data_IF_986356909968
#
_entry.id   IF_986356909968
#
_cell.length_a   1.000
_cell.length_b   1.000
_cell.length_c   1.000
_cell.angle_alpha   90.00
_cell.angle_beta   90.00
_cell.angle_gamma   90.00
#
_symmetry.space_group_name_H-M   'P 1'
#
loop_
_entity.id
_entity.type
_entity.pdbx_description
1 polymer ?
#
# COMPACT_ATOMS: atom_id res chain seq x y z
N UNK A 1 12.38 -32.12 -47.33
CA UNK A 1 11.90 -31.06 -46.33
C UNK A 1 11.61 -31.25 -45.00
N UNK A 2 12.23 -30.59 -43.96
CA UNK A 2 12.10 -30.74 -42.41
C UNK A 2 11.96 -29.13 -42.10
N UNK A 3 10.03 -29.33 -41.99
CA UNK A 3 9.99 -28.50 -40.94
C UNK A 3 10.68 -28.13 -39.86
N UNK A 4 11.15 -26.68 -40.06
CA UNK A 4 11.81 -26.40 -38.71
C UNK A 4 10.63 -25.99 -37.27
N UNK A 5 10.55 -26.72 -36.34
CA UNK A 5 9.89 -26.68 -35.21
C UNK A 5 10.32 -25.41 -34.61
N UNK A 6 9.84 -24.52 -34.49
CA UNK A 6 9.54 -22.97 -34.39
C UNK A 6 10.07 -23.20 -32.73
N UNK A 7 10.68 -23.41 -32.11
CA UNK A 7 10.60 -23.13 -30.82
C UNK A 7 10.46 -21.63 -29.75
N UNK A 8 8.69 -22.10 -29.82
CA UNK A 8 8.24 -20.50 -29.14
C UNK A 8 9.38 -20.16 -27.82
N UNK A 9 9.97 -19.23 -27.91
CA UNK A 9 11.08 -18.54 -27.13
C UNK A 9 9.78 -18.07 -26.01
N UNK A 10 9.98 -18.44 -24.52
CA UNK A 10 9.14 -18.86 -23.25
C UNK A 10 9.47 -17.15 -23.86
N UNK A 11 8.35 -16.56 -23.58
CA UNK A 11 8.17 -15.03 -23.27
C UNK A 11 8.61 -15.11 -21.73
N UNK A 12 10.18 -13.59 -21.77
CA UNK A 12 10.44 -13.24 -20.68
C UNK A 12 9.28 -12.46 -19.44
N UNK A 13 9.65 -12.67 -18.25
CA UNK A 13 8.65 -12.15 -17.28
C UNK A 13 9.49 -11.73 -15.83
N UNK A 14 8.19 -10.51 -15.41
CA UNK A 14 8.74 -10.06 -14.53
C UNK A 14 7.87 -10.32 -13.29
N UNK A 15 8.61 -11.26 -12.12
CA UNK A 15 7.79 -11.27 -10.59
C UNK A 15 7.74 -9.99 -9.91
N UNK A 16 6.71 -9.79 -9.64
CA UNK A 16 6.74 -8.62 -7.99
C UNK A 16 6.28 -9.49 -7.00
N UNK A 17 7.36 -8.77 -5.35
CA UNK A 17 6.80 -9.21 -4.47
C UNK A 17 6.61 -7.85 -3.75
N UNK A 18 5.44 -7.95 -2.90
CA UNK A 18 5.09 -7.46 -1.38
C UNK A 18 5.01 -8.46 -0.41
N UNK A 19 5.95 -8.04 0.17
CA UNK A 19 6.33 -8.68 1.75
C UNK A 19 5.35 -7.74 2.73
N UNK A 20 4.32 -8.43 3.49
CA UNK A 20 3.71 -7.93 4.82
C UNK A 20 3.78 -8.93 6.01
N UNK A 21 3.69 -8.50 7.02
CA UNK A 21 3.83 -8.80 8.49
C UNK A 21 3.62 -10.31 8.43
N UNK A 22 2.37 -10.55 7.99
CA UNK A 22 1.71 -12.13 8.01
C UNK A 22 1.50 -12.64 6.66
N UNK A 23 1.67 -12.28 5.53
CA UNK A 23 1.94 -12.27 3.97
C UNK A 23 2.68 -11.92 2.85
N UNK A 24 2.88 -12.76 2.08
CA UNK A 24 3.69 -12.98 1.09
C UNK A 24 2.72 -12.71 -0.21
N UNK A 25 2.38 -11.63 -0.78
CA UNK A 25 1.90 -11.38 -2.32
C UNK A 25 3.22 -11.40 -3.46
N UNK A 26 2.36 -11.94 -4.63
CA UNK A 26 3.20 -11.56 -5.77
C UNK A 26 2.14 -11.73 -6.74
N UNK A 27 3.09 -11.04 -8.65
CA UNK A 27 2.51 -11.60 -9.00
C UNK A 27 3.62 -11.37 -10.64
N UNK A 28 3.20 -11.94 -11.61
CA UNK A 28 3.82 -12.19 -12.62
C UNK A 28 3.27 -11.55 -13.66
N UNK A 29 4.17 -10.81 -14.56
CA UNK A 29 3.73 -9.79 -15.27
C UNK A 29 5.03 -10.33 -17.04
N UNK A 30 3.97 -10.13 -18.16
CA UNK A 30 4.44 -9.99 -19.21
C UNK A 30 6.09 -8.75 -19.11
N UNK A 31 7.52 -9.36 -19.98
CA UNK A 31 8.53 -8.25 -19.38
C UNK A 31 8.07 -8.06 -21.09
N UNK A 32 7.01 -7.14 -21.30
CA UNK A 32 6.75 -6.37 -22.40
C UNK A 32 5.85 -5.33 -22.16
N UNK A 33 5.89 -4.22 -23.19
CA UNK A 33 5.31 -2.71 -23.27
C UNK A 33 3.89 -2.68 -22.59
N UNK A 34 2.98 -4.64 -22.58
CA UNK A 34 1.72 -4.52 -21.99
C UNK A 34 1.89 -4.86 -20.62
N UNK A 35 2.56 -5.29 -20.39
CA UNK A 35 2.90 -6.11 -18.94
C UNK A 35 1.57 -6.85 -18.12
N UNK A 36 1.02 -7.46 -19.54
CA UNK A 36 -0.43 -8.38 -19.40
C UNK A 36 0.33 -9.28 -17.82
N UNK A 37 -0.52 -9.23 -17.11
CA UNK A 37 -0.65 -10.07 -15.99
C UNK A 37 -0.84 -11.74 -16.07
N UNK A 38 0.15 -12.16 -16.04
CA UNK A 38 -0.20 -13.75 -16.25
C UNK A 38 -0.83 -14.26 -14.88
N UNK A 39 0.07 -14.47 -13.98
CA UNK A 39 -0.75 -15.11 -12.91
C UNK A 39 -0.48 -14.02 -11.60
N UNK A 40 -0.90 -14.53 -10.34
CA UNK A 40 -0.55 -13.89 -9.02
C UNK A 40 -1.24 -14.66 -8.14
N UNK A 41 -0.35 -14.58 -6.86
CA UNK A 41 -0.56 -15.52 -5.89
C UNK A 41 -0.22 -14.72 -4.69
N UNK A 42 -0.53 -15.53 -3.32
CA UNK A 42 -0.29 -14.87 -1.77
C UNK A 42 0.12 -16.23 -1.29
N UNK A 43 1.13 -15.78 -0.20
CA UNK A 43 1.00 -16.92 1.01
C UNK A 43 0.57 -16.08 2.38
N UNK A 44 -0.64 -16.57 2.83
CA UNK A 44 -1.25 -15.92 3.81
C UNK A 44 -1.40 -16.64 5.35
N UNK A 45 -1.31 -15.61 6.40
CA UNK A 45 -1.35 -16.18 7.37
C UNK A 45 0.00 -17.25 8.30
N UNK A 46 1.09 -16.32 7.69
CA UNK A 46 2.07 -16.71 8.06
C UNK A 46 2.76 -16.70 9.63
N UNK A 47 3.15 -17.81 10.67
CA UNK A 47 3.23 -18.18 11.65
C UNK A 47 2.11 -18.32 12.58
N UNK A 48 0.75 -18.76 11.60
CA UNK A 48 -0.48 -19.34 11.88
C UNK A 48 -0.19 -20.61 11.81
N UNK A 49 -1.04 -22.01 12.68
CA UNK A 49 -0.90 -23.38 12.38
C UNK A 49 -1.32 -23.80 10.84
N UNK A 50 -2.15 -22.86 10.07
CA UNK A 50 -2.86 -23.04 8.83
C UNK A 50 -2.66 -21.81 8.24
N UNK A 51 -1.44 -21.96 7.39
CA UNK A 51 -1.35 -20.90 6.22
C UNK A 51 -1.50 -21.18 4.98
N UNK A 52 -2.19 -20.53 4.15
CA UNK A 52 -2.51 -21.11 2.61
C UNK A 52 -2.06 -19.96 1.67
N UNK A 53 -1.58 -20.97 0.66
CA UNK A 53 -0.50 -20.96 -0.20
C UNK A 53 -1.76 -20.78 -2.09
N UNK A 54 -1.74 -19.48 -2.12
CA UNK A 54 -2.79 -19.31 -3.35
C UNK A 54 -2.66 -19.20 -4.54
N UNK A 55 -2.78 -19.61 -5.65
CA UNK A 55 -2.33 -18.96 -7.14
C UNK A 55 -3.13 -19.06 -8.10
N UNK A 56 -3.57 -17.76 -8.55
CA UNK A 56 -4.85 -17.75 -9.90
C UNK A 56 -3.99 -17.21 -10.93
N UNK A 57 -3.87 -17.64 -12.18
CA UNK A 57 -3.34 -17.70 -13.46
C UNK A 57 -4.43 -17.28 -14.36
N UNK A 58 -4.42 -16.48 -15.51
CA UNK A 58 -4.93 -16.57 -16.69
C UNK A 58 -5.21 -17.99 -17.39
N UNK A 59 -4.58 -19.19 -17.06
CA UNK A 59 -4.77 -20.32 -17.35
C UNK A 59 -5.16 -21.31 -16.17
N UNK A 60 -6.51 -21.73 -15.98
CA UNK A 60 -7.28 -22.36 -14.87
C UNK A 60 -6.59 -23.87 -14.40
N UNK A 61 -5.62 -24.19 -15.32
CA UNK A 61 -4.90 -25.02 -14.69
C UNK A 61 -3.44 -24.52 -13.61
N UNK A 62 -3.22 -23.82 -13.83
CA UNK A 62 -2.27 -23.34 -13.07
C UNK A 62 -2.74 -22.57 -11.92
N UNK A 63 -4.37 -22.33 -11.33
CA UNK A 63 -4.79 -22.14 -9.92
C UNK A 63 -4.60 -23.07 -9.19
N UNK A 64 -4.15 -22.64 -8.06
CA UNK A 64 -4.89 -23.76 -6.87
C UNK A 64 -4.39 -22.87 -6.00
N UNK A 65 -4.94 -23.40 -4.22
CA UNK A 65 -5.42 -22.83 -2.72
C UNK A 65 -5.22 -24.01 -2.31
N UNK A 66 -4.11 -24.14 -1.28
CA UNK A 66 -3.55 -25.01 -0.34
C UNK A 66 -2.96 -24.67 0.45
N UNK A 67 -3.34 -25.60 2.23
CA UNK A 67 -3.03 -25.41 3.03
C UNK A 67 -1.47 -25.65 3.31
N UNK A 68 -0.55 -24.87 3.68
CA UNK A 68 0.91 -25.32 4.11
C UNK A 68 1.40 -24.90 5.60
N UNK A 69 2.58 -25.25 5.38
CA UNK A 69 3.02 -24.90 6.90
C UNK A 69 4.49 -24.01 6.79
N UNK A 70 4.11 -22.82 7.08
CA UNK A 70 4.68 -21.70 7.58
C UNK A 70 4.60 -20.92 8.47
N UNK A 71 5.43 -21.66 9.84
CA UNK A 71 5.42 -21.35 11.15
C UNK A 71 6.52 -19.49 10.78
N UNK A 72 7.01 -18.92 10.05
CA UNK A 72 7.69 -18.06 9.69
C UNK A 72 8.19 -17.44 8.41
N UNK A 73 8.46 -16.35 8.19
CA UNK A 73 8.63 -15.87 7.03
C UNK A 73 9.87 -16.79 6.54
N UNK A 74 10.46 -17.02 6.66
CA UNK A 74 12.31 -17.63 6.33
C UNK A 74 11.42 -18.98 5.75
N UNK A 75 10.20 -20.02 6.27
CA UNK A 75 9.59 -20.90 5.50
C UNK A 75 9.17 -20.74 4.66
N UNK A 76 8.20 -19.75 4.74
CA UNK A 76 7.11 -18.69 3.90
C UNK A 76 8.19 -18.42 2.01
N UNK A 77 9.12 -17.90 2.32
CA UNK A 77 10.17 -17.19 1.75
C UNK A 77 10.60 -18.57 0.78
N UNK A 78 11.14 -19.76 1.75
CA UNK A 78 11.54 -20.98 0.98
C UNK A 78 10.28 -21.70 0.24
N UNK A 79 9.26 -21.71 0.80
CA UNK A 79 7.90 -22.15 -0.31
C UNK A 79 8.19 -21.29 -1.48
N UNK A 80 7.58 -19.91 -1.56
CA UNK A 80 8.04 -19.44 -2.45
C UNK A 80 8.99 -19.27 -4.03
N UNK A 81 10.68 -19.82 -2.75
CA UNK A 81 11.20 -20.15 -3.54
C UNK A 81 11.55 -21.57 -4.45
N UNK A 82 10.92 -22.55 -3.74
CA UNK A 82 10.95 -24.17 -4.16
C UNK A 82 9.76 -23.82 -5.34
N UNK A 83 8.76 -22.83 -5.28
CA UNK A 83 7.37 -23.34 -5.94
C UNK A 83 8.16 -22.37 -7.38
N UNK A 84 9.09 -20.86 -7.39
CA UNK A 84 9.50 -20.53 -8.66
C UNK A 84 10.28 -21.28 -9.50
N UNK A 85 11.50 -22.00 -8.43
CA UNK A 85 12.37 -22.76 -9.27
C UNK A 85 11.45 -24.18 -10.24
N UNK A 86 10.61 -24.77 -9.41
CA UNK A 86 9.96 -25.47 -10.31
C UNK A 86 8.89 -25.58 -11.58
N UNK A 87 8.54 -23.99 -11.18
CA UNK A 87 7.59 -23.35 -12.01
C UNK A 87 8.30 -22.64 -13.35
N UNK A 88 9.76 -22.07 -13.10
CA UNK A 88 10.49 -20.78 -14.53
C UNK A 88 12.04 -21.75 -14.21
N UNK A 89 11.90 -22.01 -16.20
CA UNK A 89 13.13 -22.30 -16.43
C UNK A 89 13.58 -21.14 -16.47
N UNK A 90 15.40 -21.30 -16.38
CA UNK A 90 16.42 -20.30 -16.34
C UNK A 90 16.49 -19.35 -17.55
N UNK A 91 16.18 -17.85 -17.42
CA UNK A 91 16.12 -17.17 -18.21
C UNK A 91 14.78 -16.61 -18.52
N UNK A 92 13.81 -17.76 -17.90
CA UNK A 92 12.23 -17.01 -18.43
C UNK A 92 11.92 -15.57 -17.24
N UNK A 93 12.37 -15.67 -15.96
CA UNK A 93 12.22 -15.06 -15.23
C UNK A 93 13.39 -13.37 -15.09
N UNK A 94 13.04 -12.61 -15.78
CA UNK A 94 13.91 -11.17 -16.20
C UNK A 94 14.05 -10.39 -15.22
N UNK A 95 13.38 -10.29 -14.16
CA UNK A 95 13.36 -9.53 -13.29
C UNK A 95 12.86 -10.04 -12.04
N UNK A 96 13.33 -9.18 -10.63
CA UNK A 96 12.16 -9.11 -9.74
C UNK A 96 11.93 -7.91 -8.62
N UNK A 97 10.75 -7.19 -8.91
CA UNK A 97 10.24 -5.87 -8.31
C UNK A 97 10.28 -6.53 -6.87
N UNK A 98 10.46 -5.72 -5.54
CA UNK A 98 10.32 -5.57 -4.16
C UNK A 98 9.14 -4.42 -3.96
N UNK A 99 8.51 -4.95 -3.60
CA UNK A 99 7.98 -3.78 -2.58
C UNK A 99 9.03 -3.85 -1.45
N UNK A 100 9.44 -1.92 -1.03
CA UNK A 100 10.27 -2.02 0.02
C UNK A 100 9.43 -0.75 1.30
N UNK A 101 8.89 -1.16 2.56
CA UNK A 101 7.90 -0.09 2.88
C UNK A 101 8.86 1.16 3.07
N UNK A 102 10.31 1.37 3.35
CA UNK A 102 10.63 2.88 3.72
C UNK A 102 11.93 2.48 3.30
N UNK A 103 12.16 3.92 2.27
CA UNK A 103 13.43 4.25 1.57
C UNK A 103 14.82 4.90 2.60
N UNK A 104 14.21 5.64 3.63
CA UNK A 104 14.91 6.03 4.73
C UNK A 104 15.24 7.72 3.86
N UNK A 105 15.96 8.63 4.30
CA UNK A 105 16.36 9.96 3.80
C UNK A 105 17.00 9.65 2.21
N UNK A 106 17.33 8.75 1.96
CA UNK A 106 18.16 8.45 0.46
C UNK A 106 17.65 7.77 -0.86
N UNK A 107 16.54 6.85 -1.09
CA UNK A 107 16.25 6.42 -1.43
C UNK A 107 14.66 6.71 -1.50
N UNK A 108 15.05 7.62 -2.92
CA UNK A 108 13.74 8.82 -3.23
C UNK A 108 12.99 8.06 -4.43
N UNK A 109 13.73 7.08 -5.51
CA UNK A 109 13.18 6.42 -6.37
C UNK A 109 13.22 5.39 -6.65
N UNK A 110 12.67 3.97 -7.73
CA UNK A 110 13.23 2.99 -7.61
C UNK A 110 14.70 2.57 -7.95
N UNK A 111 15.17 1.50 -7.65
CA UNK A 111 16.58 1.38 -7.92
C UNK A 111 16.96 0.02 -7.89
N UNK A 112 18.01 -0.30 -8.59
CA UNK A 112 18.38 -1.42 -8.75
C UNK A 112 19.37 -1.72 -7.68
N UNK A 113 18.76 -2.91 -6.53
CA UNK A 113 18.83 -3.74 -5.41
C UNK A 113 20.52 -3.84 -5.43
N UNK A 114 21.56 -3.58 -4.72
CA UNK A 114 22.90 -4.40 -4.67
C UNK A 114 23.19 -4.37 -3.39
N UNK A 115 24.40 -5.31 -2.98
CA UNK A 115 24.72 -5.55 -1.79
C UNK A 115 24.99 -4.49 -1.00
N UNK A 116 25.46 -3.19 -1.08
CA UNK A 116 25.73 -1.79 -0.72
C UNK A 116 24.17 -1.49 -0.08
N UNK A 117 23.29 -1.59 -0.65
CA UNK A 117 21.74 -1.15 -0.48
C UNK A 117 21.03 -2.22 0.57
N UNK A 118 21.67 -3.36 0.46
CA UNK A 118 20.77 -4.37 1.11
C UNK A 118 21.51 -4.08 2.79
N UNK A 119 22.67 -3.87 3.01
CA UNK A 119 23.42 -2.73 4.21
C UNK A 119 22.56 -1.94 4.69
N UNK A 120 22.38 -1.06 3.91
CA UNK A 120 21.94 0.13 4.38
C UNK A 120 20.50 -0.06 4.72
N UNK A 121 19.70 -0.77 4.20
CA UNK A 121 18.46 -1.16 4.43
C UNK A 121 18.52 -1.58 5.80
N UNK A 122 19.19 -2.50 6.46
CA UNK A 122 19.40 -3.42 7.40
C UNK A 122 19.99 -1.97 8.37
N UNK A 123 20.17 -0.73 8.08
CA UNK A 123 20.60 0.27 9.20
C UNK A 123 19.34 1.45 9.25
N UNK A 124 17.90 0.84 8.13
CA UNK A 124 16.96 1.77 8.16
C UNK A 124 15.50 0.56 9.27
N UNK A 125 16.01 -0.47 9.26
CA UNK A 125 15.03 -0.78 10.35
C UNK A 125 14.60 -0.23 11.73
N UNK A 126 15.45 0.39 12.49
CA UNK A 126 14.79 1.08 13.39
C UNK A 126 13.29 2.24 13.01
N UNK A 127 13.30 2.45 11.39
CA UNK A 127 12.47 3.39 10.89
C UNK A 127 11.07 2.66 10.95
N UNK A 128 11.27 0.88 10.44
CA UNK A 128 10.36 0.57 10.57
C UNK A 128 10.26 -0.76 10.78
N UNK A 129 10.25 -1.15 12.25
CA UNK A 129 11.13 -2.79 12.68
C UNK A 129 10.12 -3.57 12.61
N UNK A 130 8.64 -3.18 12.09
CA UNK A 130 7.60 -4.26 11.32
C UNK A 130 7.21 -4.42 10.23
N UNK A 131 8.13 -3.72 9.01
CA UNK A 131 8.04 -5.05 7.76
C UNK A 131 9.40 -4.65 7.59
N UNK A 132 10.29 -3.94 7.49
CA UNK A 132 11.86 -3.66 6.89
C UNK A 132 12.80 -5.56 7.29
N UNK A 133 12.46 -5.65 8.60
CA UNK A 133 13.25 -7.00 8.79
C UNK A 133 12.68 -8.34 7.52
N UNK A 134 11.43 -8.54 7.42
CA UNK A 134 10.83 -9.20 6.47
C UNK A 134 10.93 -8.99 4.73
N UNK A 135 10.81 -7.89 4.74
CA UNK A 135 11.00 -7.40 3.47
C UNK A 135 12.65 -7.42 3.02
N UNK A 136 13.90 -7.42 4.01
CA UNK A 136 14.84 -7.58 3.97
C UNK A 136 15.47 -8.86 3.45
N UNK A 137 14.26 -9.92 3.97
CA UNK A 137 14.52 -11.15 4.33
C UNK A 137 14.49 -11.79 3.02
N UNK A 138 13.04 -11.66 2.43
CA UNK A 138 12.63 -11.74 0.89
C UNK A 138 13.81 -11.46 -0.10
N UNK A 139 14.95 -10.12 0.08
CA UNK A 139 15.18 -9.61 -0.84
C UNK A 139 16.60 -10.45 -0.82
N UNK A 140 17.57 -10.72 0.45
CA UNK A 140 18.86 -11.51 0.77
C UNK A 140 18.39 -12.90 -0.03
N UNK A 141 16.62 -13.34 0.32
CA UNK A 141 16.79 -14.71 -0.23
C UNK A 141 16.91 -15.22 -1.88
N UNK A 142 16.41 -14.12 -2.46
CA UNK A 142 16.71 -14.10 -4.08
C UNK A 142 17.93 -13.81 -4.42
N UNK A 143 18.40 -12.83 -3.46
CA UNK A 143 19.83 -12.36 -3.87
C UNK A 143 20.89 -13.66 -4.06
N UNK A 144 20.63 -14.87 -2.61
CA UNK A 144 21.11 -15.83 -2.74
C UNK A 144 21.01 -16.89 -3.22
N UNK A 145 19.68 -17.09 -3.79
CA UNK A 145 19.07 -18.22 -4.68
C UNK A 145 19.46 -17.75 -6.70
N UNK A 146 19.24 -16.90 -6.60
CA UNK A 146 19.38 -16.14 -8.17
C UNK A 146 20.03 -15.14 -8.50
N UNK A 147 21.42 -15.04 -7.65
CA UNK A 147 22.84 -14.65 -7.98
C UNK A 147 23.06 -13.20 -9.12
N UNK A 148 22.19 -14.13 -10.25
CA UNK A 148 22.21 -13.33 -11.82
C UNK A 148 20.91 -12.59 -12.05
N UNK A 149 20.11 -12.51 -11.20
CA UNK A 149 18.74 -12.17 -11.36
C UNK A 149 19.02 -10.64 -10.98
N UNK A 150 18.18 -9.55 -11.81
CA UNK A 150 17.82 -8.27 -11.47
C UNK A 150 17.19 -8.25 -10.73
N UNK A 151 17.08 -7.56 -9.81
CA UNK A 151 16.81 -6.78 -8.62
C UNK A 151 15.84 -5.86 -8.64
N UNK A 152 14.97 -5.36 -8.66
CA UNK A 152 14.39 -3.47 -8.23
C UNK A 152 14.03 -3.16 -6.82
N UNK A 153 14.26 -2.55 -6.20
CA UNK A 153 13.61 -1.94 -4.74
C UNK A 153 12.61 -0.88 -5.63
N UNK A 154 11.02 -0.86 -4.63
CA UNK A 154 10.42 0.01 -5.05
C UNK A 154 9.90 0.06 -3.65
N UNK A 155 10.49 1.69 -3.42
CA UNK A 155 9.92 1.96 -1.96
C UNK A 155 8.66 2.94 -1.80
N UNK A 156 7.73 2.45 -0.81
CA UNK A 156 6.42 3.26 -0.31
C UNK A 156 6.43 4.72 -0.20
N UNK A 157 8.03 5.24 0.58
CA UNK A 157 8.02 6.40 0.52
C UNK A 157 8.27 7.16 -0.28
N UNK A 158 8.61 6.92 -1.74
CA UNK A 158 8.95 7.86 -2.80
C UNK A 158 8.03 8.51 -3.32
N UNK A 159 6.52 8.69 -3.38
CA UNK A 159 5.23 9.38 -3.99
C UNK A 159 5.55 10.64 -3.07
N UNK A 160 5.84 10.22 -2.04
CA UNK A 160 5.82 11.65 -0.62
C UNK A 160 7.40 12.08 -0.60
N UNK A 161 8.51 11.88 -1.40
CA UNK A 161 10.10 12.32 -1.25
C UNK A 161 9.79 13.57 -1.34
N UNK A 162 9.13 14.46 -2.49
CA UNK A 162 8.77 15.71 -2.69
C UNK A 162 7.92 16.89 -1.56
N UNK A 163 7.40 16.30 -0.81
CA UNK A 163 6.51 16.87 0.28
C UNK A 163 7.66 18.40 0.55
N UNK A 164 6.52 19.31 1.16
CA UNK A 164 6.62 21.19 1.37
C UNK A 164 7.19 20.79 2.64
N UNK A 165 8.71 21.72 2.58
CA UNK A 165 9.27 21.28 4.01
C UNK A 165 8.61 21.25 5.52
N UNK A 166 7.68 22.05 5.01
CA UNK A 166 6.24 22.23 5.96
C UNK A 166 5.85 21.34 6.86
N UNK A 167 5.63 20.37 5.43
CA UNK A 167 4.82 18.79 5.69
C UNK A 167 5.56 18.08 6.45
N UNK A 168 7.46 18.12 5.86
CA UNK A 168 8.54 17.03 6.70
C UNK A 168 8.46 17.35 7.92
N UNK A 169 8.51 18.33 8.25
CA UNK A 169 9.00 18.58 9.76
C UNK A 169 7.90 18.23 10.68
N UNK A 170 8.60 17.61 11.55
CA UNK A 170 8.07 16.85 12.92
C UNK A 170 8.41 18.12 14.20
N UNK A 171 7.00 18.35 15.13
CA UNK A 171 7.50 19.39 15.85
C UNK A 171 8.35 18.81 16.83
N UNK A 172 9.92 18.72 17.03
CA UNK A 172 10.61 17.76 17.73
C UNK A 172 11.87 18.63 17.83
N UNK A 173 13.14 18.96 18.38
CA UNK A 173 14.32 19.07 18.38
C UNK A 173 15.00 18.37 17.22
N UNK A 174 15.87 19.88 16.41
CA UNK A 174 16.16 19.79 15.06
C UNK A 174 16.92 18.47 15.03
N UNK A 175 17.86 17.79 16.02
CA UNK A 175 18.80 17.09 16.03
C UNK A 175 18.59 15.88 15.94
N UNK A 176 17.04 15.62 16.23
CA UNK A 176 16.82 14.30 15.77
C UNK A 176 16.39 13.84 13.73
N UNK A 177 15.93 15.22 13.34
CA UNK A 177 15.70 15.51 11.96
C UNK A 177 17.16 15.57 11.20
N UNK A 178 18.44 15.89 12.04
CA UNK A 178 19.53 15.86 11.76
C UNK A 178 19.94 13.96 11.46
N UNK A 179 19.32 13.15 11.93
CA UNK A 179 19.20 11.81 12.01
C UNK A 179 18.04 11.11 10.90
N UNK A 180 17.55 11.98 10.30
CA UNK A 180 16.29 11.24 9.37
C UNK A 180 14.97 11.46 10.04
N UNK A 181 14.62 11.53 11.32
CA UNK A 181 13.24 11.78 11.31
C UNK A 181 12.77 13.15 11.29
N UNK A 182 11.93 12.31 10.25
CA UNK A 182 11.01 13.60 9.41
C UNK A 182 9.72 12.20 9.31
N UNK A 183 8.73 13.59 8.58
CA UNK A 183 7.46 12.36 7.74
C UNK A 183 7.68 12.57 6.41
N UNK A 184 7.74 10.89 6.28
CA UNK A 184 8.01 10.36 5.49
C UNK A 184 6.74 9.94 4.16
N UNK A 185 5.46 9.27 5.11
CA UNK A 185 4.44 9.00 4.14
C UNK A 185 5.03 7.35 3.66
N UNK A 186 3.22 6.87 3.68
CA UNK A 186 3.20 5.59 2.71
C UNK A 186 2.38 5.34 1.72
N UNK A 187 2.13 4.13 1.33
CA UNK A 187 0.95 3.67 0.71
C UNK A 187 2.13 4.34 -0.93
N UNK A 188 2.94 5.00 -1.30
CA UNK A 188 2.89 5.18 -2.17
C UNK A 188 3.13 4.80 -4.04
N UNK A 189 3.21 3.55 -3.98
CA UNK A 189 3.32 2.66 -4.62
C UNK A 189 1.48 2.69 -5.54
N UNK A 190 0.58 2.92 -4.22
CA UNK A 190 -0.90 2.82 -5.18
C UNK A 190 -0.89 4.53 -5.18
N UNK A 191 -0.39 5.43 -4.39
CA UNK A 191 -0.60 6.56 -4.82
C UNK A 191 -0.27 6.87 -5.99
N UNK A 192 0.81 6.47 -6.70
CA UNK A 192 1.34 6.84 -7.81
C UNK A 192 0.66 5.94 -8.97
N UNK A 193 0.34 4.63 -9.11
CA UNK A 193 -1.22 4.45 -9.50
C UNK A 193 -2.56 4.66 -9.82
N UNK A 194 -2.76 5.36 -8.64
CA UNK A 194 -4.16 6.39 -8.64
C UNK A 194 -4.32 7.50 -9.61
N UNK A 195 -2.96 7.96 -9.04
CA UNK A 195 -2.72 9.30 -10.20
C UNK A 195 -2.45 8.90 -11.24
N UNK A 196 -1.97 8.07 -12.15
CA UNK A 196 -1.44 7.58 -13.55
C UNK A 196 -3.20 7.24 -13.96
N UNK A 197 -3.95 6.51 -13.06
CA UNK A 197 -5.27 6.02 -13.59
C UNK A 197 -5.68 7.03 -13.65
N UNK A 198 -6.09 8.13 -12.79
CA UNK A 198 -7.04 9.42 -12.81
C UNK A 198 -6.89 10.16 -13.85
N UNK A 199 -5.48 10.49 -14.14
CA UNK A 199 -4.96 10.91 -15.47
C UNK A 199 -5.96 10.52 -16.62
N UNK A 200 -5.69 9.09 -16.90
CA UNK A 200 -6.51 8.21 -17.88
C UNK A 200 -7.55 8.29 -17.81
N UNK A 201 -8.43 8.54 -16.65
CA UNK A 201 -9.53 8.36 -16.34
C UNK A 201 -10.42 9.62 -16.83
N UNK A 202 -9.82 10.70 -15.91
CA UNK A 202 -10.58 11.70 -16.25
C UNK A 202 -9.94 12.82 -16.89
N UNK A 203 -8.69 12.50 -17.49
CA UNK A 203 -7.74 13.61 -18.18
C UNK A 203 -6.76 14.19 -17.56
N UNK A 204 -5.44 15.05 -17.65
CA UNK A 204 -4.50 15.28 -17.22
C UNK A 204 -5.04 16.29 -15.79
N UNK A 205 -6.17 17.15 -16.41
CA UNK A 205 -6.29 18.33 -15.73
C UNK A 205 -6.85 17.95 -14.23
N UNK A 206 -7.92 16.90 -14.12
CA UNK A 206 -8.21 16.24 -12.99
C UNK A 206 -6.91 16.02 -12.12
N UNK A 207 -5.82 15.10 -12.52
CA UNK A 207 -4.74 14.78 -11.92
C UNK A 207 -4.00 15.96 -11.51
N UNK A 208 -3.94 17.35 -12.06
CA UNK A 208 -3.45 18.48 -11.86
C UNK A 208 -3.57 19.37 -10.77
N UNK A 209 -5.07 19.12 -10.32
CA UNK A 209 -6.15 19.64 -9.54
C UNK A 209 -5.89 19.61 -8.42
N UNK A 210 -6.73 20.00 -7.37
CA UNK A 210 -6.59 19.61 -5.76
C UNK A 210 -7.15 17.91 -5.34
N UNK A 211 -6.54 17.26 -5.06
CA UNK A 211 -6.90 15.94 -5.13
C UNK A 211 -6.73 15.54 -3.69
N UNK A 212 -7.52 14.85 -3.28
CA UNK A 212 -7.36 13.81 -1.99
C UNK A 212 -7.39 12.61 -2.56
N UNK A 213 -6.54 12.06 -2.01
CA UNK A 213 -6.25 10.30 -2.25
C UNK A 213 -6.47 9.54 -0.67
N UNK A 214 -7.50 8.65 -0.54
CA UNK A 214 -7.88 8.00 0.48
C UNK A 214 -7.85 6.56 0.35
N UNK A 215 -6.29 6.01 0.69
CA UNK A 215 -6.41 4.83 0.59
C UNK A 215 -6.75 3.97 1.63
N UNK A 216 -8.10 3.37 1.99
CA UNK A 216 -8.65 2.69 2.82
C UNK A 216 -8.91 0.88 3.00
N UNK A 217 -7.86 0.58 3.47
CA UNK A 217 -8.00 -1.19 3.68
C UNK A 217 -7.14 -1.70 4.99
N UNK A 218 -6.84 -2.77 5.72
CA UNK A 218 -6.34 -2.78 6.52
C UNK A 218 -5.42 -2.27 6.98
N UNK A 219 -3.82 -1.44 6.05
CA UNK A 219 -3.57 0.04 6.29
C UNK A 219 -4.26 0.94 5.43
N UNK A 220 -4.26 2.10 6.41
CA UNK A 220 -4.90 3.34 5.92
C UNK A 220 -4.54 4.64 5.73
N UNK A 221 -4.23 5.21 4.76
CA UNK A 221 -3.82 6.88 4.99
C UNK A 221 -4.44 7.29 3.58
N UNK A 222 -4.37 8.70 3.80
CA UNK A 222 -4.50 9.90 2.99
C UNK A 222 -3.81 10.65 2.54
N UNK A 223 -3.71 11.43 1.01
CA UNK A 223 -2.53 12.15 0.54
C UNK A 223 -3.53 13.22 0.03
N UNK A 224 -2.67 14.33 0.28
CA UNK A 224 -2.83 15.62 -0.65
C UNK A 224 -2.30 15.79 -1.41
N UNK A 225 -2.90 15.81 -3.00
CA UNK A 225 -2.01 16.30 -3.84
C UNK A 225 -2.35 17.49 -4.61
N UNK A 226 -1.82 18.28 -5.21
CA UNK A 226 -1.62 19.35 -6.15
C UNK A 226 -0.57 19.47 -7.47
N UNK A 227 -1.01 19.75 -8.43
CA UNK A 227 -0.03 19.58 -9.56
C UNK A 227 0.98 18.04 -9.65
N UNK A 228 -0.08 17.17 -9.35
CA UNK A 228 0.23 16.23 -9.69
C UNK A 228 1.64 15.68 -8.65
N UNK A 229 1.55 16.12 -7.29
CA UNK A 229 2.75 16.37 -6.48
C UNK A 229 1.77 16.19 -5.01
N UNK A 230 2.34 15.34 -4.34
CA UNK A 230 2.21 15.02 -3.11
C UNK A 230 2.72 16.52 -1.91
N UNK A 231 1.84 17.18 -1.55
CA UNK A 231 1.42 18.32 -0.36
C UNK A 231 1.42 18.30 0.73
N UNK A 232 0.86 16.86 1.40
CA UNK A 232 0.94 16.35 2.69
C UNK A 232 0.27 14.86 2.86
N UNK A 233 0.66 14.00 3.66
CA UNK A 233 0.13 13.01 3.47
C UNK A 233 0.07 12.76 5.15
N UNK A 234 -0.63 11.82 5.43
CA UNK A 234 -1.45 11.34 7.00
C UNK A 234 -0.85 10.72 7.58
N UNK A 235 0.49 9.37 6.99
CA UNK A 235 1.34 9.18 7.53
C UNK A 235 2.30 9.62 8.22
N UNK A 236 3.17 9.52 9.25
CA UNK A 236 4.44 9.70 9.84
C UNK A 236 5.86 9.52 9.32
N UNK A 237 6.23 9.46 10.45
CA UNK A 237 8.00 8.55 10.54
C UNK A 237 7.40 7.51 10.29
N UNK A 238 7.06 6.46 10.57
CA UNK A 238 6.28 5.42 10.22
C UNK A 238 4.70 5.40 10.02
N UNK A 239 4.34 3.63 9.19
CA UNK A 239 2.67 3.63 8.67
C UNK A 239 1.85 3.34 9.71
N UNK A 240 1.92 3.76 11.26
CA UNK A 240 1.32 3.55 11.83
C UNK A 240 0.34 4.71 12.12
N UNK A 241 0.72 6.37 12.43
CA UNK A 241 0.12 7.56 12.32
C UNK A 241 -1.06 7.61 11.40
N UNK A 242 -2.04 8.76 11.94
CA UNK A 242 -2.99 9.59 10.50
C UNK A 242 -4.27 8.99 11.32
N UNK A 243 -4.86 8.25 10.46
CA UNK A 243 -6.71 7.93 10.67
C UNK A 243 -5.74 6.26 11.48
N UNK A 244 -7.38 5.65 12.09
CA UNK A 244 -7.12 4.37 12.99
C UNK A 244 -7.19 3.35 11.64
N UNK A 245 -6.71 1.92 11.72
CA UNK A 245 -6.69 1.59 10.89
C UNK A 245 -7.33 -0.17 11.55
N UNK A 246 -6.79 -1.20 11.10
CA UNK A 246 -7.63 -2.51 11.39
C UNK A 246 -6.93 -2.51 12.80
N UNK A 247 -5.87 -2.54 13.07
CA UNK A 247 -5.12 -2.67 14.07
C UNK A 247 -4.23 -1.73 14.77
N UNK A 248 -4.14 -0.42 14.10
CA UNK A 248 -3.04 0.59 13.89
C UNK A 248 -3.78 1.88 14.85
N UNK A 249 -3.23 2.34 15.53
CA UNK A 249 -4.24 3.43 16.18
C UNK A 249 -4.21 4.41 15.49
N UNK A 250 -3.65 4.85 14.65
CA UNK A 250 -3.34 6.83 14.14
C UNK A 250 -2.72 7.16 15.23
N UNK A 251 -2.82 8.53 14.88
CA UNK A 251 -2.55 9.72 16.05
C UNK A 251 -3.15 9.27 17.40
N UNK A 252 -1.87 9.71 17.97
CA UNK A 252 -2.42 9.26 19.61
C UNK A 252 -1.63 10.53 20.10
N UNK A 253 -2.05 11.01 21.83
CA UNK A 253 -1.37 12.00 22.42
C UNK A 253 -0.15 11.24 23.20
N UNK A 254 0.88 12.27 22.77
CA UNK A 254 1.84 11.55 23.48
C UNK A 254 2.48 11.46 25.16
N UNK A 255 1.39 11.73 25.40
CA UNK A 255 1.17 11.63 27.24
C UNK A 255 0.47 10.42 27.54
N UNK A 256 -0.01 9.69 26.62
CA UNK A 256 -0.80 8.44 27.22
C UNK A 256 0.89 7.47 26.94
N UNK A 257 1.97 7.13 26.54
CA UNK A 257 3.03 6.81 26.87
C UNK A 257 3.73 6.90 28.12
N UNK A 258 3.22 7.89 28.53
CA UNK A 258 3.44 8.22 29.96
C UNK A 258 2.73 7.39 30.81
N UNK A 259 1.55 7.93 30.55
CA UNK A 259 0.67 7.78 31.17
C UNK A 259 0.40 6.00 31.66
N UNK A 260 0.54 4.93 30.40
CA UNK A 260 0.09 3.88 30.46
C UNK A 260 1.04 3.19 31.28
N UNK A 261 2.26 3.59 30.57
CA UNK A 261 3.86 3.15 31.64
C UNK A 261 4.19 3.63 33.30
N UNK A 262 3.06 4.50 33.74
CA UNK A 262 2.96 4.41 35.29
C UNK A 262 1.53 3.80 36.02
N UNK A 263 0.85 3.51 35.01
CA UNK A 263 -0.21 2.95 35.54
C UNK A 263 -0.10 1.20 35.11
N UNK A 264 0.05 0.99 34.53
CA UNK A 264 0.32 -0.38 33.62
C UNK A 264 1.63 -1.54 33.65
N UNK A 265 2.57 -0.60 33.78
CA UNK A 265 3.89 -0.56 33.65
C UNK A 265 4.17 -1.26 32.05
N UNK A 266 3.70 -0.29 31.09
CA UNK A 266 3.68 -0.79 29.81
C UNK A 266 5.02 -0.40 29.33
N UNK A 267 5.72 -0.97 28.97
CA UNK A 267 7.26 -0.82 28.17
C UNK A 267 7.15 0.02 27.11
N UNK A 268 7.96 0.72 26.29
CA UNK A 268 8.42 0.76 25.06
C UNK A 268 7.77 0.14 24.28
N UNK A 269 8.54 -1.17 24.16
CA UNK A 269 8.60 -2.41 23.45
C UNK A 269 6.85 -2.77 23.08
N UNK A 270 6.45 -2.85 24.72
CA UNK A 270 4.94 -3.02 24.43
C UNK A 270 3.99 -2.13 24.21
N UNK A 271 4.39 -0.59 24.27
CA UNK A 271 3.57 0.05 24.07
C UNK A 271 3.21 0.09 22.17
N UNK A 272 4.53 0.13 21.51
CA UNK A 272 4.89 -0.19 20.19
C UNK A 272 3.58 -1.43 19.72
N UNK A 273 3.74 -2.32 20.70
CA UNK A 273 3.22 -4.06 20.11
C UNK A 273 1.56 -3.25 20.74
N UNK A 274 1.16 -2.70 21.28
CA UNK A 274 -0.41 -2.03 21.37
C UNK A 274 -0.62 -1.50 20.00
N UNK A 275 0.10 -0.11 19.93
CA UNK A 275 -0.61 0.64 18.99
C UNK A 275 -0.47 0.31 17.24
N UNK A 276 0.34 -0.88 16.64
CA UNK A 276 0.75 -1.42 15.74
C UNK A 276 -0.56 -2.63 15.53
N UNK A 277 -0.75 -3.57 17.13
CA UNK A 277 -1.34 -5.20 16.54
C UNK A 277 -2.21 -5.04 17.69
N UNK A 278 -2.96 -4.27 18.53
CA UNK A 278 -4.21 -4.18 19.35
C UNK A 278 -4.86 -3.18 19.41
N UNK A 279 -4.80 -2.54 18.59
CA UNK A 279 -5.11 -1.25 18.52
C UNK A 279 -6.11 -1.08 17.19
N UNK A 280 -6.89 0.28 17.07
CA UNK A 280 -7.51 0.82 15.81
C UNK A 280 -8.56 -0.01 15.26
N UNK A 281 -9.61 -0.32 14.97
CA UNK A 281 -10.64 -1.57 14.58
C UNK A 281 -10.94 -2.52 15.84
N UNK A 282 -9.89 -2.93 15.84
CA UNK A 282 -9.82 -4.59 16.91
C UNK A 282 -9.66 -3.82 17.76
N UNK A 283 -8.99 -3.17 18.09
CA UNK A 283 -8.60 -1.91 19.70
C UNK A 283 -10.00 -1.27 20.74
N UNK A 284 -10.69 -0.78 19.32
CA UNK A 284 -11.88 -0.42 19.81
C UNK A 284 -13.28 -1.03 19.89
N UNK A 285 -13.43 -2.39 19.09
CA UNK A 285 -14.56 -3.03 18.98
C UNK A 285 -14.42 -4.42 19.79
N UNK A 286 -12.82 -4.75 20.24
CA UNK A 286 -12.13 -5.71 20.90
C UNK A 286 -12.71 -7.07 20.58
N UNK A 287 -13.63 -7.20 18.93
CA UNK A 287 -14.12 -8.22 18.44
C UNK A 287 -13.59 -8.93 16.83
N UNK A 288 -13.43 -7.54 16.40
CA UNK A 288 -12.97 -7.43 14.83
C UNK A 288 -12.03 -6.54 14.30
N UNK A 289 -11.09 -6.76 13.59
CA UNK A 289 -10.34 -5.84 12.67
C UNK A 289 -10.84 -5.42 11.26
N UNK A 290 -11.99 -6.50 11.11
CA UNK A 290 -12.60 -6.32 9.89
C UNK A 290 -13.33 -5.49 9.36
N UNK A 291 -13.55 -4.71 8.67
CA UNK A 291 -14.66 -3.57 8.62
C UNK A 291 -16.05 -3.82 7.97
N UNK A 292 -15.87 -5.54 7.23
CA UNK A 292 -17.40 -5.52 7.11
C UNK A 292 -17.72 -6.41 7.69
N UNK A 293 -17.45 -7.30 8.99
CA UNK A 293 -17.58 -8.06 9.88
C UNK A 293 -18.20 -7.02 10.80
N UNK A 294 -17.43 -5.93 10.87
CA UNK A 294 -17.95 -4.53 12.19
C UNK A 294 -19.59 -4.08 11.77
N UNK A 295 -19.30 -3.94 10.50
CA UNK A 295 -20.40 -3.48 9.75
C UNK A 295 -21.86 -4.11 10.53
N UNK A 296 -21.42 -5.81 9.93
CA UNK A 296 -22.38 -6.89 10.06
C UNK A 296 -23.15 -6.93 11.16
N UNK A 297 -22.21 -6.66 12.26
CA UNK A 297 -22.72 -6.54 13.70
C UNK A 297 -23.12 -5.32 14.36
N UNK A 298 -22.90 -3.85 13.94
CA UNK A 298 -23.12 -2.53 14.00
C UNK A 298 -24.43 -2.48 14.82
N UNK A 299 -25.75 -2.96 14.87
CA UNK A 299 -26.81 -3.17 14.98
C UNK A 299 -26.71 -3.79 16.74
N UNK A 300 -26.18 -5.03 16.49
CA UNK A 300 -26.22 -5.65 18.27
C UNK A 300 -25.33 -5.57 18.63
N UNK A 301 -23.77 -4.97 18.17
CA UNK A 301 -22.76 -4.57 19.48
C UNK A 301 -22.65 -2.91 19.01
N UNK A 302 -22.48 -2.26 20.41
CA UNK A 302 -22.50 -0.86 20.08
C UNK A 302 -21.09 -0.51 20.08
N UNK A 303 -19.75 -1.31 20.54
CA UNK A 303 -18.33 -1.54 19.93
C UNK A 303 -17.99 -1.31 18.71
N UNK A 304 -18.54 -2.35 18.33
CA UNK A 304 -18.47 -2.61 16.61
C UNK A 304 -18.98 -1.28 15.74
N UNK A 305 -20.13 -0.46 16.41
CA UNK A 305 -20.54 0.63 16.01
C UNK A 305 -19.69 2.11 16.26
N UNK A 306 -18.95 2.04 17.54
CA UNK A 306 -18.28 3.00 17.90
C UNK A 306 -16.80 3.09 16.96
N UNK A 307 -16.68 1.53 16.57
CA UNK A 307 -15.29 1.45 16.14
C UNK A 307 -15.54 1.72 14.69
N UNK A 308 -16.31 1.40 13.97
CA UNK A 308 -16.97 1.96 12.47
C UNK A 308 -17.08 3.68 12.46
N UNK A 309 -17.97 4.23 13.17
CA UNK A 309 -18.00 5.77 13.57
C UNK A 309 -16.46 6.30 13.96
N UNK A 310 -15.74 6.00 14.80
CA UNK A 310 -14.62 6.21 14.92
C UNK A 310 -13.61 6.53 14.03
N UNK A 311 -13.35 5.39 12.99
CA UNK A 311 -12.93 5.16 11.64
C UNK A 311 -13.51 6.25 10.80
N UNK A 312 -14.75 6.12 10.64
CA UNK A 312 -14.99 7.78 9.62
C UNK A 312 -15.23 8.65 10.01
N UNK A 313 -15.46 9.21 11.57
CA UNK A 313 -14.92 10.40 11.80
C UNK A 313 -13.29 10.92 11.42
N UNK A 314 -12.20 9.89 12.17
CA UNK A 314 -11.27 10.68 11.61
C UNK A 314 -11.00 10.61 10.37
N UNK A 315 -11.07 10.10 9.12
CA UNK A 315 -11.11 10.05 7.86
C UNK A 315 -11.56 11.60 7.09
N UNK A 316 -13.35 11.78 7.63
CA UNK A 316 -13.75 12.95 7.37
C UNK A 316 -12.47 14.36 8.02
N UNK A 317 -12.11 14.22 9.57
CA UNK A 317 -11.42 15.26 9.69
C UNK A 317 -9.97 15.50 8.64
N UNK A 318 -9.76 14.24 8.28
CA UNK A 318 -8.12 14.61 7.51
C UNK A 318 -8.73 15.08 6.08
N UNK A 319 -10.07 14.26 5.39
CA UNK A 319 -10.00 15.56 4.31
C UNK A 319 -10.80 16.57 4.82
N UNK A 320 -10.96 17.27 5.79
CA UNK A 320 -10.67 18.68 6.09
C UNK A 320 -10.02 19.36 6.02
N UNK A 321 -8.95 18.76 6.79
CA UNK A 321 -7.41 19.44 7.10
C UNK A 321 -6.96 19.44 5.55
N UNK A 322 -7.08 18.64 5.19
CA UNK A 322 -6.19 18.42 3.31
C UNK A 322 -7.22 19.51 2.46
N UNK A 323 -8.42 19.62 2.81
CA UNK A 323 -9.01 20.97 1.57
C UNK A 323 -8.30 22.37 2.30
N UNK A 324 -8.01 21.87 3.89
CA UNK A 324 -7.84 23.41 3.65
C UNK A 324 -6.66 23.61 3.39
N UNK A 325 -5.51 23.26 3.69
CA UNK A 325 -4.04 22.74 3.00
C UNK A 325 -4.01 23.07 1.62
N UNK A 326 -5.16 22.06 1.18
CA UNK A 326 -4.60 22.55 -0.49
C UNK A 326 -5.38 23.76 -1.06
N UNK A 327 -5.83 24.39 -0.07
CA UNK A 327 -7.05 25.86 -0.59
C UNK A 327 -8.17 25.28 -1.61
N UNK A 328 -9.04 24.35 -1.07
CA UNK A 328 -9.83 23.83 -1.48
C UNK A 328 -9.39 22.07 -2.08
N UNK A 329 -11.02 21.76 -3.09
CA UNK A 329 -10.85 20.16 -2.90
C UNK A 329 -11.39 20.08 -4.56
N UNK A 330 -11.01 19.31 -5.49
CA UNK A 330 -11.42 19.04 -6.76
C UNK A 330 -11.87 18.19 -7.34
N UNK A 331 -11.14 16.83 -6.23
CA UNK A 331 -11.48 15.42 -6.74
C UNK A 331 -11.13 14.69 -5.30
N UNK A 332 -11.53 13.61 -4.88
CA UNK A 332 -11.80 12.98 -4.03
C UNK A 332 -11.48 11.25 -4.35
N UNK A 333 -10.99 10.32 -4.07
CA UNK A 333 -10.48 9.53 -4.60
C UNK A 333 -10.53 8.36 -2.82
N UNK A 334 -11.19 7.34 -3.15
CA UNK A 334 -11.47 6.25 -2.52
C UNK A 334 -11.22 5.07 -3.07
N UNK A 335 -10.04 4.37 -2.69
CA UNK A 335 -9.04 3.11 -3.23
C UNK A 335 -8.63 2.26 -1.94
N UNK A 336 -8.50 1.05 -1.90
CA UNK A 336 -8.01 -0.12 -1.18
C UNK A 336 -9.38 -0.90 -1.07
N UNK A 337 -9.41 -2.01 -0.38
CA UNK A 337 -10.44 -2.57 0.23
C UNK A 337 -11.54 -2.22 0.94
N UNK A 338 -11.76 -1.27 1.93
CA UNK A 338 -12.48 -0.91 2.64
C UNK A 338 -13.17 0.12 1.53
N UNK A 339 -12.29 1.41 0.77
CA UNK A 339 -12.33 2.17 -0.11
C UNK A 339 -13.33 1.90 -1.17
N UNK A 340 -12.63 0.78 -1.90
CA UNK A 340 -13.49 0.17 -2.78
C UNK A 340 -14.97 -0.30 -2.97
N UNK A 341 -14.84 -1.18 -1.31
CA UNK A 341 -15.67 -1.91 -1.24
C UNK A 341 -17.39 -1.75 -0.09
N UNK A 342 -17.06 -0.90 0.70
CA UNK A 342 -17.37 -0.57 1.36
C UNK A 342 -18.49 0.97 1.49
N UNK A 343 -19.74 0.96 0.41
CA UNK A 343 -20.48 2.03 0.18
C UNK A 343 -21.06 3.23 1.59
N UNK A 344 -21.36 1.89 2.41
CA UNK A 344 -21.86 2.82 3.97
C UNK A 344 -20.60 3.89 4.83
N UNK A 345 -19.29 3.06 4.78
CA UNK A 345 -18.43 3.89 5.24
C UNK A 345 -18.16 5.59 4.28
N UNK A 346 -18.10 5.32 3.29
CA UNK A 346 -18.27 6.43 1.69
C UNK A 346 -19.33 6.82 2.23
N UNK A 347 -20.52 6.86 2.29
CA UNK A 347 -21.86 7.77 2.72
C UNK A 347 -21.37 8.80 4.07
N UNK A 348 -20.60 7.77 5.48
CA UNK A 348 -20.05 8.25 6.24
C UNK A 348 -19.45 9.62 6.73
N UNK A 349 -18.49 9.32 5.71
CA UNK A 349 -17.68 9.71 5.80
C UNK A 349 -17.32 10.90 4.94
N UNK A 350 -18.48 10.67 3.49
CA UNK A 350 -18.92 12.36 3.32
C UNK A 350 -19.86 13.21 3.74
N UNK A 351 -20.74 12.40 4.70
CA UNK A 351 -21.94 13.18 5.43
C UNK A 351 -21.52 14.39 5.95
N UNK A 352 -22.46 15.54 5.72
CA UNK A 352 -22.19 16.96 6.10
C UNK A 352 -20.21 17.37 5.31
N UNK A 353 -20.03 17.25 4.77
CA UNK A 353 -19.08 17.96 3.89
C UNK A 353 -19.49 18.21 2.36
N UNK A 354 -20.84 19.41 2.33
CA UNK A 354 -21.38 19.33 1.44
C UNK A 354 -20.72 20.63 1.55
N UNK A 355 -20.02 21.88 2.37
CA UNK A 355 -19.74 22.89 2.27
C UNK A 355 -18.36 22.67 1.51
N UNK A 356 -17.65 21.74 1.20
CA UNK A 356 -16.85 21.36 0.89
C UNK A 356 -17.38 21.20 -1.33
N UNK A 357 -18.24 21.04 -1.11
CA UNK A 357 -18.76 20.85 -2.41
C UNK A 357 -19.01 18.97 -2.94
N UNK A 358 -18.71 18.50 -1.54
CA UNK A 358 -19.08 16.72 -1.72
C UNK A 358 -20.39 16.62 -1.65
N UNK A 359 -21.13 16.34 -2.55
CA UNK A 359 -22.24 15.30 -2.52
C UNK A 359 -22.21 14.28 -3.04
N UNK A 360 -23.02 13.09 -2.77
CA UNK A 360 -22.80 11.27 -3.07
C UNK A 360 -24.25 11.61 -3.54
N UNK A 361 -24.46 10.64 -5.10
CA UNK A 361 -24.91 9.90 -5.42
C UNK A 361 -25.24 8.37 -4.96
N UNK A 362 -26.58 8.42 -4.16
CA UNK A 362 -26.46 7.55 -3.39
C UNK A 362 -26.33 5.58 -4.12
N UNK A 363 -27.02 5.78 -5.17
CA UNK A 363 -27.51 4.56 -6.21
C UNK A 363 -25.78 3.88 -7.10
N UNK A 364 -25.36 5.10 -7.26
CA UNK A 364 -23.29 5.19 -7.73
C UNK A 364 -22.68 5.00 -6.89
N UNK A 365 -23.20 5.10 -5.51
CA UNK A 365 -22.06 4.49 -4.40
C UNK A 365 -22.28 3.72 -4.18
N UNK A 366 -23.70 2.94 -3.80
CA UNK A 366 -23.87 1.53 -3.84
C UNK A 366 -23.09 0.34 -4.60
N UNK A 367 -23.36 1.19 -6.02
CA UNK A 367 -23.03 0.39 -7.30
C UNK A 367 -21.73 0.23 -7.36
N UNK A 368 -20.74 1.13 -6.33
CA UNK A 368 -19.15 1.41 -6.79
C UNK A 368 -19.24 1.51 -7.66
N UNK A 369 -20.02 2.42 -8.78
CA UNK A 369 -19.56 3.16 -9.77
C UNK A 369 -18.01 4.15 -9.76
N UNK A 370 -17.61 4.21 -10.94
CA UNK A 370 -16.24 5.23 -10.61
C UNK A 370 -16.39 6.59 -10.49
N UNK A 371 -17.39 7.05 -10.67
CA UNK A 371 -17.59 8.33 -10.42
C UNK A 371 -18.75 8.53 -9.58
N UNK A 372 -18.79 8.22 -7.96
CA UNK A 372 -19.74 8.24 -6.73
C UNK A 372 -20.69 9.71 -6.67
N UNK A 373 -20.26 10.73 -7.19
CA UNK A 373 -20.62 12.62 -6.62
C UNK A 373 -21.91 12.64 -7.73
N UNK A 374 -22.58 13.81 -7.23
CA UNK A 374 -23.81 14.20 -8.15
C UNK A 374 -23.28 14.73 -9.26
N UNK A 375 -24.03 14.85 -10.41
CA UNK A 375 -23.40 15.58 -11.45
C UNK A 375 -23.03 17.11 -11.13
N UNK A 376 -23.82 17.46 -10.52
CA UNK A 376 -24.15 19.33 -9.75
C UNK A 376 -22.83 19.38 -8.57
N UNK A 377 -22.27 18.05 -8.16
CA UNK A 377 -21.73 18.53 -7.31
C UNK A 377 -20.00 18.95 -7.37
N UNK A 378 -19.36 19.90 -6.61
CA UNK A 378 -18.07 21.02 -6.90
C UNK A 378 -17.15 19.99 -7.16
N UNK A 379 -16.52 18.76 -6.14
CA UNK A 379 -15.94 17.92 -5.68
C UNK A 379 -16.40 16.74 -6.83
N UNK A 380 -15.72 16.47 -7.77
CA UNK A 380 -15.63 14.83 -8.50
C UNK A 380 -15.28 13.76 -7.11
N UNK A 381 -16.06 12.77 -7.13
CA UNK A 381 -15.99 11.90 -5.51
C UNK A 381 -15.86 10.49 -6.82
N UNK A 382 -14.88 9.97 -6.76
CA UNK A 382 -14.45 8.73 -7.17
C UNK A 382 -14.17 7.18 -6.94
N UNK A 383 -14.58 6.24 -7.19
CA UNK A 383 -14.11 4.96 -6.55
C UNK A 383 -12.56 4.50 -7.55
N UNK A 384 -11.80 3.96 -7.24
CA UNK A 384 -10.55 3.66 -8.02
C UNK A 384 -10.35 2.75 -7.24
N UNK A 385 -10.03 1.28 -8.47
CA UNK A 385 -9.51 0.21 -7.99
C UNK A 385 -7.34 0.62 -8.12
N UNK A 386 -6.68 0.00 -6.72
CA UNK A 386 -5.28 0.12 -6.90
C UNK A 386 -4.65 -1.16 -7.34
N UNK A 387 -3.59 -0.59 -7.66
CA UNK A 387 -2.30 -2.10 -8.01
C UNK A 387 -0.99 -1.69 -7.94
N UNK A 388 -0.62 -2.03 -7.04
CA UNK A 388 0.79 -1.95 -6.42
C UNK A 388 1.31 -2.83 -6.96
N UNK A 389 1.27 -4.02 -7.61
CA UNK A 389 2.04 -5.36 -8.20
C UNK A 389 2.12 -4.41 -9.63
N UNK A 390 1.27 -4.05 -10.45
CA UNK A 390 1.27 -3.23 -11.55
C UNK A 390 2.17 -2.27 -11.83
N UNK A 391 2.31 -1.32 -10.45
CA UNK A 391 3.43 -0.20 -10.42
C UNK A 391 4.71 -0.71 -10.11
N UNK A 392 4.52 -1.80 -9.33
CA UNK A 392 5.98 -2.20 -9.02
C UNK A 392 6.68 -3.00 -10.48
N UNK A 393 5.72 -3.53 -11.04
CA UNK A 393 6.37 -4.10 -12.37
C UNK A 393 6.90 -2.73 -13.76
N UNK A 394 5.58 -1.74 -13.19
CA UNK A 394 5.94 -0.65 -14.05
C UNK A 394 7.61 -0.30 -14.00
N UNK A 395 7.63 0.41 -12.94
CA UNK A 395 9.08 0.53 -12.56
C UNK A 395 10.25 0.02 -12.66
N UNK A 396 10.23 -1.79 -12.81
CA UNK A 396 10.69 -2.68 -12.96
C UNK A 396 11.50 -2.52 -14.53
N UNK A 397 10.42 -2.32 -15.08
CA UNK A 397 10.40 -1.96 -16.57
C UNK A 397 11.31 -0.96 -17.21
N UNK A 398 10.71 0.25 -16.20
CA UNK A 398 11.56 1.43 -16.69
C UNK A 398 13.13 1.27 -16.03
N UNK A 399 14.04 1.20 -15.41
CA UNK A 399 14.88 0.44 -14.80
C UNK A 399 15.54 -0.23 -16.10
N UNK A 400 15.30 -1.48 -16.25
CA UNK A 400 15.80 -1.98 -17.42
C UNK A 400 15.71 -1.35 -19.03
N UNK A 401 14.90 -0.62 -19.14
CA UNK A 401 14.71 0.17 -20.47
C UNK A 401 13.70 -0.43 -21.53
N UNK A 402 12.82 -1.79 -20.66
CA UNK A 402 12.18 -1.87 -21.54
C UNK A 402 10.85 -1.07 -21.94
N UNK A 403 10.46 -0.29 -23.26
CA UNK A 403 10.31 0.16 -23.79
C UNK A 403 8.00 -0.01 -23.19
N UNK A 404 7.65 0.23 -22.42
CA UNK A 404 6.08 0.45 -22.36
C UNK A 404 6.25 1.61 -22.92
N UNK A 405 5.38 0.60 -24.21
CA UNK A 405 4.81 1.42 -25.48
C UNK A 405 3.19 2.18 -24.45
N UNK A 406 3.70 3.65 -24.39
CA UNK A 406 2.27 4.76 -23.81
C UNK A 406 2.59 5.09 -23.09
N UNK A 407 3.99 5.55 -21.89
CA UNK A 407 4.07 6.87 -20.86
C UNK A 407 4.50 8.01 -21.81
N UNK A 408 4.79 8.20 -22.88
CA UNK A 408 4.55 9.43 -23.38
C UNK A 408 3.47 10.36 -22.86
N UNK A 409 3.08 10.59 -22.06
CA UNK A 409 2.90 12.11 -21.23
C UNK A 409 3.55 12.94 -22.38
N UNK A 410 3.06 13.23 -23.00
CA UNK A 410 3.64 14.87 -23.41
C UNK A 410 3.68 16.05 -22.36
N UNK A 411 5.21 16.52 -22.20
CA UNK A 411 5.51 17.70 -21.64
C UNK A 411 4.93 18.92 -21.79
#
# INVERSE_FOLDING_TARGET
MMEGSSVKRAKACILTINGGSSSIKFALFDADSMLQRRMSGSIERIGQPEAEFVVKGTNKADNFARSVTAANHTEAVKLLMDWIEERFRRGELTAVGHRVVHGGPKYSEPQQITTKMIEELHQLQPFDPEHLPEEILLTEAFHHRFPDLVQVACFDTTFHHDLPRVAQLLPIPRRFEAQGVRRYGFHGLSYEFLMGELARQAGPQAARGRVILAHLGNGASLAAIYEGKSVDTSMGLTPTSGVPMSTRSGDLDPGLVWYLERIEGVTAKKFNEMVNFQSGLLGVSETSSDMQDLISHEMEDVRAAEAVALFCYQIKKWIGAFSAALGGLDTLVFAGGIGENASLVRTRICAGLGFLGIELEEKRNIANAAVISEDASRVAVRVMHTDEELMIARSVCRILGIDSANVKSES
#
